data_IF_062320956830
#
_entry.id   IF_062320956830
#
_cell.length_a   1.000
_cell.length_b   1.000
_cell.length_c   1.000
_cell.angle_alpha   90.00
_cell.angle_beta   90.00
_cell.angle_gamma   90.00
#
_symmetry.space_group_name_H-M   'P 1'
#
loop_
_entity.id
_entity.type
_entity.pdbx_description
1 polymer ?
#
# COMPACT_ATOMS: atom_id res chain seq x y z
N UNK A 1 -12.37 -30.59 -38.19
CA UNK A 1 -13.56 -29.46 -38.18
C UNK A 1 -13.33 -28.56 -38.12
N UNK A 2 -12.88 -27.66 -39.37
CA UNK A 2 -13.06 -26.13 -40.08
C UNK A 2 -13.96 -25.27 -40.32
N UNK A 3 -14.40 -24.07 -39.87
CA UNK A 3 -15.01 -23.79 -40.55
C UNK A 3 -14.25 -22.43 -40.93
N UNK A 4 -14.56 -21.98 -42.18
CA UNK A 4 -14.40 -20.43 -42.52
C UNK A 4 -15.75 -20.27 -42.56
N UNK A 5 -15.79 -18.62 -43.12
CA UNK A 5 -16.91 -17.68 -43.74
C UNK A 5 -16.22 -16.32 -43.44
N UNK A 6 -15.95 -15.81 -45.23
CA UNK A 6 -15.77 -15.14 -45.92
C UNK A 6 -17.22 -14.43 -45.75
N UNK A 7 -16.67 -12.62 -45.19
CA UNK A 7 -16.90 -11.80 -46.43
C UNK A 7 -18.37 -10.86 -46.15
N UNK A 8 -18.08 -9.48 -45.77
CA UNK A 8 -19.41 -9.05 -46.04
C UNK A 8 -19.54 -7.30 -44.97
N UNK A 9 -19.17 -6.09 -45.91
CA UNK A 9 -19.29 -4.96 -45.35
C UNK A 9 -20.66 -4.59 -45.08
N UNK A 10 -20.55 -3.42 -43.84
CA UNK A 10 -21.46 -1.97 -44.25
C UNK A 10 -21.42 -1.36 -43.22
N UNK A 11 -20.96 0.18 -44.08
CA UNK A 11 -20.77 0.96 -43.06
C UNK A 11 -21.50 1.90 -42.92
N UNK A 12 -21.87 2.30 -41.73
CA UNK A 12 -22.96 3.42 -41.35
C UNK A 12 -22.06 4.55 -40.34
N UNK A 13 -21.92 5.89 -40.74
CA UNK A 13 -21.34 6.54 -40.51
C UNK A 13 -22.01 7.32 -39.07
N UNK A 14 -22.07 7.66 -37.87
CA UNK A 14 -22.76 8.07 -36.84
C UNK A 14 -21.43 8.79 -35.48
N UNK A 15 -20.89 10.01 -35.30
CA UNK A 15 -20.78 10.69 -34.59
C UNK A 15 -19.73 10.46 -33.44
N UNK A 16 -18.12 10.58 -33.24
CA UNK A 16 -17.62 10.92 -32.02
C UNK A 16 -18.18 11.88 -31.37
N UNK A 17 -18.80 11.70 -30.10
CA UNK A 17 -18.64 12.48 -28.85
C UNK A 17 -17.38 12.26 -28.18
N UNK A 18 -16.27 13.58 -28.67
CA UNK A 18 -15.36 13.50 -27.44
C UNK A 18 -15.59 14.17 -26.21
N UNK A 19 -15.59 13.19 -24.91
CA UNK A 19 -15.61 13.19 -23.91
C UNK A 19 -14.24 13.92 -23.47
N UNK A 20 -14.07 15.42 -23.07
CA UNK A 20 -12.98 16.56 -22.27
C UNK A 20 -13.75 16.06 -20.76
N UNK A 21 -13.14 15.29 -19.92
CA UNK A 21 -13.26 15.73 -18.78
C UNK A 21 -12.69 16.74 -18.07
N UNK A 22 -14.09 16.94 -17.74
CA UNK A 22 -14.37 18.63 -16.63
C UNK A 22 -13.50 18.55 -15.09
N UNK A 23 -12.11 18.82 -14.94
CA UNK A 23 -11.54 19.36 -13.96
C UNK A 23 -11.27 20.76 -13.65
N UNK A 24 -12.20 21.47 -13.64
CA UNK A 24 -12.44 22.61 -12.78
C UNK A 24 -13.30 22.99 -11.89
N UNK A 25 -14.66 22.13 -11.06
CA UNK A 25 -15.25 22.72 -10.12
C UNK A 25 -15.12 22.79 -8.86
N UNK A 26 -13.93 22.10 -8.58
CA UNK A 26 -13.11 22.04 -6.96
C UNK A 26 -11.98 22.84 -6.62
N UNK A 27 -11.72 23.71 -7.35
CA UNK A 27 -10.82 24.68 -6.95
C UNK A 27 -11.73 26.02 -6.89
N UNK A 28 -12.95 26.56 -7.26
CA UNK A 28 -13.76 27.28 -7.26
C UNK A 28 -14.29 27.54 -5.92
N UNK A 29 -15.02 26.35 -5.35
CA UNK A 29 -15.43 25.99 -3.83
C UNK A 29 -14.40 26.59 -3.04
N UNK A 30 -13.51 26.41 -2.90
CA UNK A 30 -12.39 26.51 -1.93
C UNK A 30 -12.14 27.74 -1.69
N UNK A 31 -12.10 28.72 -3.28
CA UNK A 31 -11.76 30.15 -3.32
C UNK A 31 -13.17 30.74 -2.65
N UNK A 32 -14.25 30.60 -2.23
CA UNK A 32 -15.27 30.96 -2.35
C UNK A 32 -15.17 31.55 -0.40
N UNK A 33 -14.61 30.55 0.11
CA UNK A 33 -15.02 29.80 1.56
C UNK A 33 -14.05 31.12 2.29
N UNK A 34 -12.98 30.97 1.20
CA UNK A 34 -11.68 31.73 2.04
C UNK A 34 -12.06 33.57 1.94
N UNK A 35 -13.11 33.96 0.74
CA UNK A 35 -13.47 35.28 1.16
C UNK A 35 -14.53 35.92 2.16
N UNK A 36 -14.82 34.92 2.60
CA UNK A 36 -15.84 34.90 3.57
C UNK A 36 -15.62 35.25 5.21
N UNK A 37 -14.73 34.74 5.28
CA UNK A 37 -13.48 35.23 6.45
C UNK A 37 -13.06 37.00 7.15
N UNK A 38 -13.21 37.57 6.21
CA UNK A 38 -12.49 39.18 6.07
C UNK A 38 -13.44 40.08 6.11
N UNK A 39 -14.29 40.12 6.58
CA UNK A 39 -14.86 41.48 6.83
C UNK A 39 -15.87 40.92 8.05
N UNK A 40 -16.21 41.14 9.45
CA UNK A 40 -16.87 41.74 10.34
C UNK A 40 -16.29 41.69 11.69
N UNK A 41 -15.14 42.79 11.99
CA UNK A 41 -14.86 43.32 13.74
C UNK A 41 -16.41 44.83 13.13
N UNK A 42 -17.66 44.69 14.27
CA UNK A 42 -17.85 46.27 14.82
C UNK A 42 -18.65 45.57 15.54
N UNK A 43 -18.83 46.11 16.96
CA UNK A 43 -19.36 45.16 18.22
C UNK A 43 -21.10 46.31 17.49
N UNK A 44 -22.46 45.45 18.34
CA UNK A 44 -23.40 46.32 18.23
C UNK A 44 -24.27 45.22 19.45
N UNK A 45 -24.92 45.47 20.71
CA UNK A 45 -25.52 44.89 21.62
C UNK A 45 -26.82 44.16 20.87
N UNK A 46 -27.41 43.21 21.83
CA UNK A 46 -28.39 42.23 21.29
C UNK A 46 -29.77 42.34 21.70
N UNK A 47 -30.30 43.16 20.20
CA UNK A 47 -31.64 42.81 20.66
C UNK A 47 -32.45 41.53 20.07
N UNK A 48 -33.06 40.84 20.90
CA UNK A 48 -33.39 39.42 20.39
C UNK A 48 -34.17 39.61 19.68
N UNK A 49 -33.68 38.47 18.91
CA UNK A 49 -35.04 38.59 17.08
C UNK A 49 -35.18 37.00 17.57
N UNK A 50 -36.49 36.73 16.89
CA UNK A 50 -36.91 35.50 17.04
C UNK A 50 -36.53 34.80 16.10
N UNK A 51 -36.43 33.33 16.35
CA UNK A 51 -35.28 32.35 15.85
C UNK A 51 -36.24 31.55 14.02
N UNK A 52 -35.60 32.50 13.17
CA UNK A 52 -35.30 32.22 12.00
C UNK A 52 -33.71 31.08 12.20
N UNK A 53 -34.18 30.14 11.90
CA UNK A 53 -32.76 29.16 11.85
C UNK A 53 -32.69 29.71 9.88
N UNK A 54 -31.32 29.96 9.85
CA UNK A 54 -30.59 30.11 9.07
C UNK A 54 -30.91 29.21 7.14
N UNK A 55 -31.30 29.63 6.06
CA UNK A 55 -31.66 28.54 5.29
C UNK A 55 -29.71 27.69 4.89
N UNK A 56 -28.97 28.57 5.58
CA UNK A 56 -27.37 28.01 5.36
C UNK A 56 -27.52 27.10 7.15
N UNK A 57 -28.17 27.06 7.77
CA UNK A 57 -28.10 26.25 9.20
C UNK A 57 -28.41 25.33 9.12
N UNK A 58 -29.67 25.06 8.40
CA UNK A 58 -30.46 24.08 7.75
C UNK A 58 -30.09 23.04 6.89
N UNK A 59 -28.82 23.70 6.03
CA UNK A 59 -28.28 22.93 4.92
C UNK A 59 -27.17 22.24 5.82
N UNK A 60 -26.35 22.93 6.57
CA UNK A 60 -25.19 22.39 7.25
C UNK A 60 -25.79 20.88 8.26
N UNK A 61 -26.80 21.73 9.04
CA UNK A 61 -27.33 20.18 9.88
C UNK A 61 -27.68 18.91 8.79
N UNK A 62 -28.43 18.92 7.92
CA UNK A 62 -28.79 18.23 6.87
C UNK A 62 -27.33 17.21 6.74
N UNK A 63 -26.02 18.37 6.11
CA UNK A 63 -24.98 17.65 5.93
C UNK A 63 -24.54 17.05 7.03
N UNK A 64 -24.63 17.42 7.70
CA UNK A 64 -23.63 16.92 9.17
C UNK A 64 -24.58 15.70 9.55
N UNK A 65 -25.68 15.53 8.92
CA UNK A 65 -26.76 14.31 9.30
C UNK A 65 -26.43 13.23 8.58
N UNK A 66 -26.28 13.59 7.20
CA UNK A 66 -25.98 12.81 6.41
C UNK A 66 -24.13 12.13 6.44
N UNK A 67 -23.68 12.49 7.00
CA UNK A 67 -22.35 12.44 7.26
C UNK A 67 -22.27 11.58 8.30
N UNK A 68 -23.07 11.47 9.31
CA UNK A 68 -23.05 10.37 10.34
C UNK A 68 -23.85 9.02 10.13
N UNK A 69 -24.45 9.17 9.08
CA UNK A 69 -25.22 8.43 8.50
C UNK A 69 -24.62 7.58 7.46
N UNK A 70 -23.76 8.18 7.03
CA UNK A 70 -22.77 7.81 6.23
C UNK A 70 -21.50 7.05 6.78
N UNK A 71 -21.01 7.70 7.78
CA UNK A 71 -20.21 6.98 9.13
C UNK A 71 -21.00 5.55 8.97
N UNK A 72 -22.46 5.71 9.80
CA UNK A 72 -22.73 4.07 10.71
C UNK A 72 -22.57 2.69 9.70
N UNK A 73 -23.16 3.44 8.61
CA UNK A 73 -23.13 2.58 7.44
C UNK A 73 -21.82 2.22 7.03
N UNK A 74 -20.41 2.58 6.70
CA UNK A 74 -19.45 2.20 6.57
C UNK A 74 -19.17 1.56 7.58
N UNK A 75 -18.75 2.02 9.24
CA UNK A 75 -18.56 1.40 10.16
C UNK A 75 -19.48 0.00 10.57
N UNK A 76 -20.86 -0.12 10.37
CA UNK A 76 -20.85 -1.52 9.94
C UNK A 76 -20.28 -2.48 9.12
N UNK A 77 -20.29 -1.87 7.80
CA UNK A 77 -19.41 -2.75 6.95
C UNK A 77 -18.43 -3.63 7.13
N UNK A 78 -17.25 -2.44 7.74
CA UNK A 78 -16.38 -2.42 8.44
C UNK A 78 -16.05 -3.54 9.60
N UNK A 79 -17.28 -3.64 10.45
CA UNK A 79 -17.83 -4.48 11.57
C UNK A 79 -17.93 -5.86 10.66
N UNK A 80 -18.65 -5.96 9.70
CA UNK A 80 -19.22 -7.09 9.81
C UNK A 80 -18.06 -7.81 8.54
N UNK A 81 -16.95 -7.05 7.65
CA UNK A 81 -16.22 -7.80 7.63
C UNK A 81 -14.99 -8.08 8.05
N UNK A 82 -14.70 -7.27 9.16
CA UNK A 82 -13.88 -7.88 10.96
C UNK A 82 -14.57 -9.10 11.53
N UNK A 83 -15.21 -9.80 11.77
CA UNK A 83 -15.80 -10.49 12.01
C UNK A 83 -15.95 -12.02 11.13
N UNK A 84 -15.59 -11.95 9.93
CA UNK A 84 -15.08 -12.77 8.42
C UNK A 84 -13.79 -12.84 8.78
N UNK A 85 -12.93 -11.93 9.03
CA UNK A 85 -11.78 -11.64 9.02
C UNK A 85 -10.42 -12.18 10.10
N UNK A 86 -11.57 -11.91 11.44
CA UNK A 86 -11.07 -12.35 12.63
C UNK A 86 -10.45 -13.67 12.80
N UNK A 87 -10.99 -14.73 12.22
CA UNK A 87 -10.57 -16.29 12.62
C UNK A 87 -9.13 -15.99 11.89
N UNK A 88 -9.33 -15.84 10.33
CA UNK A 88 -8.28 -16.76 9.70
C UNK A 88 -7.00 -15.63 9.72
N UNK A 89 -7.24 -14.31 10.36
CA UNK A 89 -6.04 -13.22 10.45
C UNK A 89 -5.02 -13.57 11.69
N UNK A 90 -5.39 -15.14 12.76
CA UNK A 90 -4.81 -15.34 13.76
C UNK A 90 -4.31 -16.82 13.58
N UNK A 91 -4.74 -17.34 12.25
CA UNK A 91 -4.54 -19.07 12.04
C UNK A 91 -3.26 -19.06 11.76
N UNK A 92 -2.62 -20.45 12.70
CA UNK A 92 -1.12 -20.84 12.05
C UNK A 92 -1.21 -21.02 10.82
N UNK A 93 0.09 -20.32 9.92
CA UNK A 93 0.32 -20.54 8.69
C UNK A 93 -0.22 -19.79 8.25
N UNK A 94 -0.01 -18.59 7.39
CA UNK A 94 -0.18 -17.24 7.05
C UNK A 94 -1.18 -16.92 6.07
N UNK A 95 -2.64 -16.73 6.35
CA UNK A 95 -3.52 -16.43 6.01
C UNK A 95 -3.35 -15.79 4.77
N UNK A 96 -2.18 -14.99 3.81
CA UNK A 96 -2.47 -13.80 2.85
C UNK A 96 -3.51 -13.59 2.24
N UNK A 97 -4.85 -14.90 1.88
CA UNK A 97 -5.77 -13.79 1.47
C UNK A 97 -7.01 -13.07 2.11
N UNK A 98 -6.79 -13.53 3.65
CA UNK A 98 -7.34 -12.90 4.67
C UNK A 98 -6.75 -11.56 4.65
N UNK A 99 -5.14 -11.21 5.31
CA UNK A 99 -4.88 -10.10 5.15
C UNK A 99 -4.76 -9.01 3.86
N UNK A 100 -5.50 -9.60 2.56
CA UNK A 100 -5.27 -8.91 1.21
C UNK A 100 -6.52 -8.53 1.33
N UNK A 101 -7.75 -9.11 1.97
CA UNK A 101 -9.21 -8.54 2.32
C UNK A 101 -9.34 -7.39 3.01
N UNK A 102 -8.47 -7.73 3.96
CA UNK A 102 -8.34 -6.44 4.85
C UNK A 102 -7.85 -5.36 3.90
N UNK A 103 -7.18 -4.99 3.26
CA UNK A 103 -6.66 -3.95 2.70
C UNK A 103 -7.73 -3.76 1.58
N UNK A 104 -8.57 -4.68 0.77
CA UNK A 104 -9.26 -4.66 -0.61
C UNK A 104 -10.42 -4.20 -0.04
N UNK A 105 -11.24 -4.99 0.99
CA UNK A 105 -12.45 -4.83 1.57
C UNK A 105 -12.58 -3.86 2.75
N UNK A 106 -12.02 -3.70 3.91
CA UNK A 106 -11.72 -3.05 5.66
C UNK A 106 -11.43 -1.90 5.42
N UNK A 107 -10.37 -2.14 4.85
CA UNK A 107 -9.97 -0.72 4.80
C UNK A 107 -10.31 0.81 4.09
N UNK A 108 -10.81 0.39 2.71
CA UNK A 108 -12.26 1.64 1.74
C UNK A 108 -13.37 1.59 3.08
N UNK A 109 -13.80 0.73 3.75
CA UNK A 109 -14.83 1.01 4.82
C UNK A 109 -14.49 1.75 5.45
N UNK A 110 -13.64 1.62 6.00
CA UNK A 110 -12.77 2.15 7.52
C UNK A 110 -12.47 4.02 7.24
N UNK A 111 -11.94 4.35 6.08
CA UNK A 111 -11.58 5.04 5.35
C UNK A 111 -12.57 5.91 4.78
N UNK A 112 -14.07 5.36 4.79
CA UNK A 112 -15.19 6.18 4.44
C UNK A 112 -15.68 6.49 5.81
N UNK A 113 -15.72 5.79 7.06
CA UNK A 113 -15.99 5.76 8.17
C UNK A 113 -15.24 7.28 8.66
N UNK A 114 -13.35 7.47 8.58
CA UNK A 114 -12.98 7.81 9.21
C UNK A 114 -13.31 9.42 8.26
N UNK A 115 -13.35 9.17 7.11
CA UNK A 115 -13.60 10.98 6.46
C UNK A 115 -15.14 11.47 6.74
N UNK A 116 -15.84 10.44 7.00
CA UNK A 116 -16.98 11.24 7.31
C UNK A 116 -17.70 11.67 9.01
N UNK A 117 -16.63 10.96 10.04
CA UNK A 117 -15.95 11.53 10.70
C UNK A 117 -15.55 11.95 11.34
N UNK A 118 -14.43 12.54 10.31
CA UNK A 118 -14.09 14.06 10.94
C UNK A 118 -14.40 15.34 10.01
N UNK A 119 -14.98 15.13 9.08
CA UNK A 119 -15.78 16.46 8.41
C UNK A 119 -16.88 16.75 9.45
N UNK A 120 -17.64 16.11 9.68
CA UNK A 120 -18.53 16.32 10.85
C UNK A 120 -17.53 16.96 11.88
N UNK A 121 -18.14 18.35 12.39
CA UNK A 121 -18.06 19.44 13.61
C UNK A 121 -19.22 19.87 14.69
N UNK A 122 -20.26 18.58 14.39
CA UNK A 122 -21.07 18.69 15.66
C UNK A 122 -20.58 18.07 16.68
N UNK A 123 -21.11 18.28 17.96
CA UNK A 123 -20.59 18.23 19.44
C UNK A 123 -21.88 17.05 19.44
N UNK A 124 -22.13 16.16 18.73
CA UNK A 124 -23.53 15.63 18.86
C UNK A 124 -22.55 14.20 19.87
N UNK A 125 -23.73 13.95 20.51
CA UNK A 125 -23.43 12.47 21.20
C UNK A 125 -23.42 11.38 20.45
N UNK A 126 -23.82 11.57 19.40
CA UNK A 126 -24.06 9.65 18.17
C UNK A 126 -22.33 10.25 17.49
N UNK A 127 -21.92 11.28 17.26
CA UNK A 127 -20.42 11.86 16.46
C UNK A 127 -19.63 10.96 17.81
N UNK A 128 -19.63 11.16 18.72
CA UNK A 128 -18.39 10.50 19.76
C UNK A 128 -19.22 8.86 19.99
N UNK A 129 -20.01 8.38 19.87
CA UNK A 129 -20.52 6.95 20.14
C UNK A 129 -19.61 6.24 18.53
N UNK A 130 -19.79 7.23 17.67
CA UNK A 130 -19.56 6.62 16.04
C UNK A 130 -18.04 6.20 16.58
N UNK A 131 -17.52 7.70 16.78
CA UNK A 131 -15.47 7.35 17.10
C UNK A 131 -15.35 6.31 18.39
N UNK A 132 -15.93 6.38 19.13
CA UNK A 132 -15.51 5.09 19.88
C UNK A 132 -15.47 3.86 19.33
N UNK A 133 -16.58 3.55 18.60
CA UNK A 133 -16.81 2.63 17.81
C UNK A 133 -16.13 2.44 16.86
N UNK A 134 -15.01 3.12 16.09
CA UNK A 134 -14.25 3.31 15.23
C UNK A 134 -13.14 3.58 15.77
N UNK A 135 -12.68 3.62 16.64
CA UNK A 135 -11.41 3.32 17.54
C UNK A 135 -11.27 1.97 18.28
N UNK A 136 -12.53 0.88 18.79
CA UNK A 136 -12.47 0.12 18.84
C UNK A 136 -12.06 -1.42 18.15
N UNK A 137 -13.03 -0.94 17.00
CA UNK A 137 -12.57 -1.60 15.78
C UNK A 137 -11.23 -1.65 15.36
N UNK A 138 -10.84 -0.21 15.23
CA UNK A 138 -9.54 -0.19 14.97
C UNK A 138 -8.25 -1.28 15.65
N UNK A 139 -8.91 -0.45 17.17
CA UNK A 139 -8.25 -1.17 17.96
C UNK A 139 -7.68 -3.04 18.06
N UNK A 140 -9.02 -3.64 18.12
CA UNK A 140 -9.30 -4.91 18.15
C UNK A 140 -8.90 -5.59 16.66
N UNK A 141 -8.97 -5.00 15.55
CA UNK A 141 -8.89 -5.36 14.42
C UNK A 141 -7.18 -5.29 14.11
N UNK A 142 -6.46 -4.82 14.97
CA UNK A 142 -4.92 -4.24 15.15
C UNK A 142 -4.57 -5.18 16.12
N UNK A 143 -5.08 -5.70 17.24
CA UNK A 143 -4.93 -6.68 18.10
C UNK A 143 -4.69 -8.33 17.30
N UNK A 144 -5.74 -8.45 16.74
CA UNK A 144 -6.09 -9.75 15.70
C UNK A 144 -4.50 -9.95 14.91
N UNK A 145 -4.37 -8.69 14.07
CA UNK A 145 -3.35 -8.64 12.84
C UNK A 145 -1.60 -8.98 13.91
N UNK A 146 -1.47 -8.01 14.47
CA UNK A 146 -0.13 -8.19 15.41
C UNK A 146 -0.49 -9.54 15.84
N UNK A 147 -1.31 -10.32 16.80
CA UNK A 147 -1.33 -11.51 16.94
C UNK A 147 -0.98 -12.67 16.48
N UNK A 148 -1.70 -12.39 15.04
CA UNK A 148 -1.34 -13.28 14.12
C UNK A 148 -0.03 -13.62 13.65
N UNK A 149 0.31 -12.33 13.23
CA UNK A 149 1.90 -11.80 13.19
C UNK A 149 2.66 -12.75 13.93
N UNK A 150 2.52 -12.45 15.10
CA UNK A 150 3.99 -12.59 16.08
C UNK A 150 3.65 -14.27 16.34
N UNK A 151 2.11 -14.93 16.72
CA UNK A 151 2.25 -16.38 16.69
C UNK A 151 2.84 -16.82 15.12
N UNK A 152 2.97 -16.67 14.54
CA UNK A 152 3.50 -17.27 13.02
C UNK A 152 4.85 -16.75 13.09
N UNK A 153 5.31 -15.39 13.72
CA UNK A 153 6.94 -15.29 13.42
C UNK A 153 7.32 -15.87 14.71
N UNK A 154 6.96 -15.89 15.88
CA UNK A 154 7.48 -17.47 16.81
C UNK A 154 8.14 -18.52 16.47
N UNK A 155 7.17 -19.06 15.33
CA UNK A 155 6.78 -20.42 15.11
C UNK A 155 7.72 -20.44 13.89
N UNK A 156 8.43 -19.42 13.17
CA UNK A 156 9.45 -19.54 12.14
C UNK A 156 10.69 -19.53 12.59
N UNK A 157 10.58 -18.77 13.81
CA UNK A 157 12.07 -17.73 14.12
C UNK A 157 12.68 -19.34 14.91
N UNK A 158 11.81 -20.32 15.58
CA UNK A 158 12.25 -21.66 16.51
C UNK A 158 12.49 -22.24 15.17
N UNK A 159 12.37 -22.71 14.15
CA UNK A 159 12.92 -23.31 12.55
C UNK A 159 14.21 -22.29 12.36
N UNK A 160 14.35 -21.40 12.31
CA UNK A 160 15.52 -20.75 12.25
C UNK A 160 16.75 -20.26 13.21
N UNK A 161 16.43 -20.93 14.21
CA UNK A 161 17.13 -20.91 15.48
C UNK A 161 17.64 -22.42 15.77
N UNK A 162 17.18 -23.34 15.30
CA UNK A 162 17.37 -25.09 15.12
C UNK A 162 17.67 -25.29 14.06
N UNK A 163 18.91 -24.58 13.47
CA UNK A 163 19.57 -25.32 12.09
C UNK A 163 19.87 -26.96 11.88
N UNK A 164 19.94 -27.62 13.27
CA UNK A 164 20.05 -29.06 13.08
C UNK A 164 18.88 -29.98 12.43
N UNK A 165 17.88 -28.93 12.33
CA UNK A 165 16.56 -29.58 11.97
C UNK A 165 16.38 -29.58 10.27
N UNK A 166 17.74 -28.71 10.26
CA UNK A 166 18.04 -28.47 7.96
C UNK A 166 18.94 -28.98 7.52
N UNK A 167 19.41 -30.00 8.53
CA UNK A 167 21.00 -30.91 7.21
C UNK A 167 20.11 -32.10 6.91
N UNK A 168 20.62 -32.37 5.47
CA UNK A 168 19.94 -32.97 4.20
C UNK A 168 18.62 -33.17 3.61
N UNK A 169 18.11 -34.28 2.93
CA UNK A 169 17.24 -33.93 1.83
C UNK A 169 15.77 -33.91 2.44
N UNK A 170 15.39 -34.19 4.22
CA UNK A 170 14.43 -33.54 4.59
C UNK A 170 14.52 -32.62 5.06
N UNK A 171 15.63 -31.97 6.04
CA UNK A 171 16.02 -30.29 5.66
C UNK A 171 15.65 -29.63 4.76
N UNK A 172 15.99 -29.65 3.67
CA UNK A 172 16.22 -29.24 2.28
C UNK A 172 14.44 -28.61 1.99
N UNK A 173 13.42 -29.53 2.16
CA UNK A 173 11.67 -29.38 1.72
C UNK A 173 11.57 -28.61 3.38
N UNK A 174 12.07 -28.96 4.29
CA UNK A 174 11.55 -28.24 5.77
C UNK A 174 12.17 -26.36 5.06
N UNK A 175 13.06 -26.00 5.00
CA UNK A 175 13.96 -24.84 4.42
C UNK A 175 12.77 -24.41 3.14
N UNK A 176 12.36 -24.87 2.43
CA UNK A 176 11.68 -24.28 1.54
C UNK A 176 10.22 -24.64 1.93
N UNK A 177 9.93 -25.02 3.06
CA UNK A 177 8.36 -24.59 3.21
C UNK A 177 9.07 -23.26 4.14
N UNK A 178 9.45 -23.39 4.99
CA UNK A 178 9.96 -22.29 6.10
C UNK A 178 10.16 -21.02 5.36
N UNK A 179 11.14 -21.11 4.18
CA UNK A 179 11.13 -20.09 3.55
C UNK A 179 9.62 -19.49 2.33
N UNK A 180 8.81 -20.33 2.26
CA UNK A 180 7.57 -19.71 1.82
C UNK A 180 6.72 -19.04 2.93
N UNK A 181 7.04 -20.09 3.97
CA UNK A 181 5.98 -18.91 5.24
C UNK A 181 6.17 -18.27 5.60
N UNK A 182 7.54 -17.83 5.56
CA UNK A 182 8.37 -16.15 6.18
C UNK A 182 8.33 -15.71 4.71
N UNK A 183 7.76 -15.66 3.38
CA UNK A 183 7.42 -15.34 2.72
C UNK A 183 6.30 -15.05 3.11
N UNK A 184 5.23 -15.65 3.08
CA UNK A 184 3.76 -15.86 3.27
C UNK A 184 3.34 -14.17 4.10
N UNK A 185 3.91 -14.62 5.98
CA UNK A 185 4.29 -13.91 6.90
C UNK A 185 4.95 -12.14 6.21
N UNK A 186 5.61 -12.29 5.67
CA UNK A 186 6.30 -10.90 4.92
C UNK A 186 5.02 -10.09 4.15
N UNK A 187 4.11 -11.07 3.33
CA UNK A 187 3.34 -10.55 2.71
C UNK A 187 1.92 -9.79 3.55
N UNK A 188 1.59 -10.67 4.81
CA UNK A 188 1.01 -10.18 5.75
C UNK A 188 1.21 -9.14 6.44
N UNK A 189 2.21 -8.72 6.80
CA UNK A 189 2.91 -7.33 7.05
C UNK A 189 3.28 -6.52 6.33
N UNK A 190 3.20 -6.66 4.88
CA UNK A 190 2.92 -5.66 3.79
C UNK A 190 1.89 -5.38 4.13
N UNK A 191 0.81 -6.12 3.88
CA UNK A 191 -0.66 -5.64 3.87
C UNK A 191 -1.24 -4.96 5.42
N UNK A 192 -0.74 -5.40 6.87
CA UNK A 192 -0.74 -4.93 7.78
C UNK A 192 -0.21 -3.44 7.78
N UNK A 193 0.88 -3.25 7.73
CA UNK A 193 1.62 -1.37 6.89
C UNK A 193 0.47 -0.97 6.22
N UNK A 194 0.26 -1.36 5.03
CA UNK A 194 -0.75 -0.89 4.32
C UNK A 194 -2.18 -0.13 4.79
N UNK A 195 -2.62 -1.46 5.67
CA UNK A 195 -3.77 -0.79 6.34
C UNK A 195 -3.48 0.46 7.22
N UNK A 196 -2.94 -0.21 8.51
CA UNK A 196 -2.10 0.81 9.43
C UNK A 196 -1.88 2.34 8.76
N UNK A 197 -0.86 1.91 7.97
CA UNK A 197 -0.38 3.79 7.41
C UNK A 197 -1.38 4.18 6.57
N UNK A 198 -2.37 3.95 6.00
CA UNK A 198 -3.57 4.98 5.34
C UNK A 198 -4.49 5.25 6.37
N UNK A 199 -5.15 4.14 7.69
CA UNK A 199 -5.56 4.80 8.76
C UNK A 199 -4.63 5.75 9.68
N UNK A 200 -3.77 6.06 9.37
CA UNK A 200 -3.15 6.76 10.48
C UNK A 200 -2.85 8.20 9.75
N UNK A 201 -3.33 8.42 8.59
CA UNK A 201 -4.03 9.98 8.16
C UNK A 201 -4.59 10.66 8.75
N UNK A 202 -6.06 9.95 9.95
CA UNK A 202 -6.75 10.51 10.84
C UNK A 202 -5.97 10.54 12.06
N UNK A 203 -5.27 11.01 12.82
CA UNK A 203 -4.68 11.21 13.97
C UNK A 203 -5.79 11.48 15.08
N UNK A 204 -6.91 12.69 14.69
CA UNK A 204 -8.07 12.97 15.61
C UNK A 204 -8.94 11.73 15.94
N UNK A 205 -8.65 10.85 15.19
CA UNK A 205 -9.66 9.83 15.48
C UNK A 205 -8.27 8.22 16.05
N UNK A 206 -7.46 8.62 15.30
CA UNK A 206 -6.26 7.36 16.03
C UNK A 206 -5.06 7.83 16.86
N UNK A 207 -4.92 7.91 17.75
CA UNK A 207 -3.52 8.61 18.26
C UNK A 207 -2.33 7.83 18.54
N UNK A 208 -2.70 6.22 18.52
CA UNK A 208 -1.68 5.33 18.82
C UNK A 208 -1.22 4.88 17.66
N UNK A 209 -1.69 4.88 16.44
CA UNK A 209 -1.43 4.53 14.81
C UNK A 209 -0.11 4.32 14.59
N UNK A 210 0.72 5.54 14.56
CA UNK A 210 2.29 5.55 14.90
C UNK A 210 3.01 4.86 15.45
N UNK A 211 2.20 4.66 16.65
CA UNK A 211 2.92 3.56 17.37
C UNK A 211 2.92 2.10 16.74
N UNK A 212 1.96 1.82 16.75
CA UNK A 212 1.55 0.32 15.81
C UNK A 212 1.78 0.07 14.69
N UNK A 213 1.99 1.29 13.80
CA UNK A 213 2.50 1.24 12.54
C UNK A 213 4.17 1.23 12.73
N UNK A 214 4.74 1.32 13.40
CA UNK A 214 6.37 1.28 14.00
C UNK A 214 6.46 -0.10 14.27
N UNK A 215 5.74 -0.30 15.27
CA UNK A 215 5.81 -1.83 15.79
C UNK A 215 5.70 -3.05 14.42
N UNK A 216 4.58 -2.67 13.27
CA UNK A 216 4.94 -3.35 11.98
C UNK A 216 5.99 -3.36 11.30
N UNK A 217 6.68 -2.30 11.27
CA UNK A 217 7.77 -2.05 10.17
C UNK A 217 9.09 -2.75 11.14
N UNK A 218 9.06 -2.50 12.25
CA UNK A 218 10.09 -3.61 13.12
C UNK A 218 9.71 -5.05 12.67
N UNK A 219 8.39 -5.42 12.80
CA UNK A 219 8.00 -7.17 11.79
C UNK A 219 8.38 -7.21 10.83
N UNK A 220 8.44 -6.49 10.23
CA UNK A 220 8.80 -6.55 8.69
C UNK A 220 10.62 -6.82 8.55
N UNK A 221 11.05 -5.98 9.32
CA UNK A 221 12.35 -5.78 9.10
C UNK A 221 13.03 -7.32 9.48
N UNK A 222 12.79 -7.94 10.83
CA UNK A 222 12.64 -9.09 11.70
C UNK A 222 12.48 -10.11 10.18
N UNK A 223 11.12 -10.28 9.79
CA UNK A 223 11.00 -11.32 8.54
C UNK A 223 11.55 -10.98 7.53
N UNK A 224 12.31 -10.18 7.21
CA UNK A 224 12.45 -10.29 5.45
C UNK A 224 14.34 -10.29 6.00
N UNK A 225 15.06 -10.05 6.62
CA UNK A 225 16.30 -11.12 7.86
C UNK A 225 16.23 -12.88 7.78
N UNK A 226 14.90 -13.35 8.25
CA UNK A 226 14.83 -14.61 8.18
C UNK A 226 14.59 -14.98 7.15
N UNK A 227 13.91 -14.13 6.26
CA UNK A 227 13.64 -15.09 4.40
C UNK A 227 15.64 -14.96 3.68
N UNK A 228 16.12 -13.87 4.39
CA UNK A 228 17.90 -13.77 3.96
C UNK A 228 18.33 -15.19 4.56
N UNK A 229 18.19 -15.25 5.59
CA UNK A 229 18.84 -16.32 6.34
C UNK A 229 18.72 -17.62 6.19
N UNK A 230 17.66 -17.87 5.81
CA UNK A 230 16.70 -19.09 5.33
C UNK A 230 17.28 -19.15 3.89
N UNK A 231 17.25 -18.50 3.04
CA UNK A 231 17.50 -18.44 1.42
C UNK A 231 19.03 -18.62 1.59
N UNK A 232 19.64 -18.45 2.31
CA UNK A 232 21.11 -18.50 2.19
C UNK A 232 21.26 -20.65 2.44
N UNK A 233 20.42 -20.76 3.24
CA UNK A 233 20.42 -22.10 4.02
C UNK A 233 19.56 -23.50 2.80
N UNK A 234 18.92 -22.38 2.03
CA UNK A 234 17.65 -23.62 0.97
C UNK A 234 18.60 -23.93 -0.69
N UNK A 235 18.89 -25.21 -0.49
CA UNK A 235 19.56 -25.70 -2.08
C UNK A 235 18.89 -25.38 -2.93
N UNK A 236 17.65 -24.68 -3.16
CA UNK A 236 16.76 -24.76 -4.17
C UNK A 236 16.48 -23.26 -4.74
N UNK A 237 17.23 -22.86 -5.53
CA UNK A 237 17.11 -21.81 -6.65
C UNK A 237 15.64 -21.26 -7.09
N UNK A 238 14.88 -22.34 -7.47
CA UNK A 238 13.82 -22.17 -7.70
C UNK A 238 12.36 -21.39 -6.55
N UNK A 239 12.95 -21.80 -5.49
CA UNK A 239 12.36 -21.49 -3.81
C UNK A 239 12.87 -20.21 -3.77
N UNK A 240 13.99 -19.70 -3.84
CA UNK A 240 14.33 -18.44 -3.69
C UNK A 240 14.07 -17.46 -4.55
N UNK A 241 14.16 -17.80 -6.01
CA UNK A 241 13.51 -17.17 -6.88
C UNK A 241 11.55 -17.01 -6.72
N UNK A 242 11.18 -17.78 -6.55
CA UNK A 242 9.58 -17.39 -6.13
C UNK A 242 9.59 -16.42 -5.07
N UNK A 243 10.37 -16.56 -3.87
CA UNK A 243 9.93 -15.73 -2.25
C UNK A 243 10.44 -14.64 -2.71
N UNK A 244 11.26 -14.04 -3.81
CA UNK A 244 12.32 -12.74 -4.66
C UNK A 244 10.70 -12.13 -4.97
N UNK A 245 9.98 -13.08 -6.08
CA UNK A 245 9.58 -12.52 -7.11
C UNK A 245 7.54 -11.82 -6.15
N UNK A 246 7.64 -12.70 -5.12
CA UNK A 246 6.36 -12.74 -4.27
C UNK A 246 7.00 -11.54 -3.61
N UNK A 247 8.43 -11.39 -2.72
CA UNK A 247 8.19 -9.90 -1.68
C UNK A 247 8.68 -8.60 -2.52
N UNK A 248 9.13 -8.71 -3.63
CA UNK A 248 9.48 -7.61 -4.08
C UNK A 248 7.98 -7.01 -5.22
N UNK A 249 6.97 -7.60 -5.38
CA UNK A 249 5.58 -7.70 -5.58
C UNK A 249 4.84 -6.72 -4.30
N UNK A 250 4.95 -7.49 -3.04
CA UNK A 250 3.99 -6.74 -2.55
C UNK A 250 5.02 -5.77 -1.89
N UNK A 251 6.34 -5.22 -1.62
CA UNK A 251 7.35 -4.25 -1.05
C UNK A 251 6.80 -3.44 -1.67
N UNK A 252 6.49 -2.24 -0.12
CA UNK A 252 5.85 -0.76 0.02
C UNK A 252 6.76 -0.03 0.15
N UNK A 253 8.04 -0.58 1.09
CA UNK A 253 8.99 0.20 2.20
C UNK A 253 10.08 0.31 1.37
N UNK A 254 10.55 1.09 0.81
CA UNK A 254 12.02 1.77 0.18
C UNK A 254 13.28 1.53 1.05
N UNK A 255 13.08 1.18 2.28
CA UNK A 255 14.06 1.20 3.50
C UNK A 255 14.37 -0.47 3.16
N UNK A 256 13.91 -0.84 2.76
CA UNK A 256 13.85 -2.29 2.62
C UNK A 256 14.45 -2.89 1.38
N UNK A 257 14.84 -2.34 0.36
CA UNK A 257 15.18 -2.24 -0.89
C UNK A 257 16.64 -2.99 -0.89
N UNK A 258 17.48 -2.66 -0.02
CA UNK A 258 19.05 -3.30 0.36
C UNK A 258 18.90 -5.08 0.33
N UNK A 259 17.81 -5.07 1.16
CA UNK A 259 17.03 -7.02 1.66
C UNK A 259 16.87 -7.48 0.72
N UNK A 260 15.74 -6.82 -0.75
CA UNK A 260 15.29 -7.25 -1.74
C UNK A 260 16.57 -7.32 -2.34
N UNK A 261 17.55 -6.47 -2.53
CA UNK A 261 18.82 -6.45 -3.48
C UNK A 261 19.64 -7.49 -3.39
N UNK A 262 19.94 -8.20 -2.08
CA UNK A 262 20.66 -8.81 -1.33
C UNK A 262 19.67 -10.29 -1.95
N UNK A 263 18.07 -10.46 -1.55
CA UNK A 263 17.80 -11.97 -2.18
C UNK A 263 17.81 -11.92 -3.84
N UNK A 264 17.81 -10.93 -4.36
CA UNK A 264 17.71 -10.86 -5.38
C UNK A 264 19.21 -11.40 -6.16
N UNK A 265 20.50 -10.79 -5.26
CA UNK A 265 21.40 -11.46 -5.97
C UNK A 265 21.35 -13.00 -5.84
N UNK A 266 21.05 -13.23 -4.57
CA UNK A 266 20.93 -14.53 -4.16
C UNK A 266 20.07 -15.64 -5.45
N UNK A 267 18.98 -14.96 -6.05
CA UNK A 267 17.94 -15.76 -6.45
C UNK A 267 18.34 -15.69 -8.21
N UNK A 268 19.11 -14.77 -8.70
CA UNK A 268 19.97 -14.79 -9.74
C UNK A 268 21.08 -14.55 -10.03
N UNK A 269 22.01 -14.26 -9.40
CA UNK A 269 23.13 -13.67 -9.29
C UNK A 269 23.78 -12.86 -9.24
N UNK A 270 24.83 -12.15 -8.49
CA UNK A 270 25.49 -10.80 -8.39
C UNK A 270 25.65 -9.99 -9.55
N UNK A 271 25.61 -10.72 -10.77
CA UNK A 271 25.89 -9.67 -12.07
C UNK A 271 24.76 -9.51 -12.79
N UNK A 272 23.35 -9.98 -12.12
CA UNK A 272 21.94 -9.41 -13.47
C UNK A 272 21.18 -8.97 -11.77
N UNK A 273 22.23 -7.93 -10.54
CA UNK A 273 21.54 -7.06 -9.80
C UNK A 273 22.56 -6.11 -9.73
N UNK A 274 21.74 -4.44 -9.75
CA UNK A 274 22.33 -3.56 -9.84
C UNK A 274 21.49 -2.59 -8.90
N UNK A 275 22.03 -1.52 -8.04
CA UNK A 275 21.46 -1.08 -7.11
C UNK A 275 22.44 0.13 -6.71
N UNK A 276 21.08 1.06 -7.40
CA UNK A 276 22.01 2.24 -7.02
C UNK A 276 22.39 2.48 -5.26
N UNK A 277 23.31 2.95 -5.42
CA UNK A 277 23.96 3.21 -4.26
C UNK A 277 24.04 5.13 -3.77
N UNK A 278 23.29 4.96 -2.42
CA UNK A 278 23.00 6.74 -1.98
C UNK A 278 24.29 7.61 -2.66
N UNK A 279 24.42 8.44 -3.34
CA UNK A 279 25.29 9.48 -3.63
C UNK A 279 25.57 10.20 -2.34
N UNK A 280 26.70 10.32 -1.69
CA UNK A 280 27.28 10.99 -0.74
C UNK A 280 27.15 12.65 -0.75
N UNK A 281 26.75 13.30 -2.29
CA UNK A 281 27.05 14.41 -2.99
C UNK A 281 25.41 15.49 -2.70
N UNK A 282 25.42 16.55 -2.77
CA UNK A 282 24.08 17.17 -2.46
C UNK A 282 23.67 17.57 -4.23
N UNK A 283 22.49 17.05 -4.74
CA UNK A 283 21.64 17.14 -5.32
C UNK A 283 22.24 17.86 -6.66
N UNK A 284 22.04 17.09 -7.53
CA UNK A 284 21.17 17.31 -8.98
C UNK A 284 19.98 16.30 -8.85
N UNK A 285 18.84 16.91 -9.19
CA UNK A 285 17.48 16.05 -8.78
C UNK A 285 18.13 15.17 -10.25
N UNK A 286 18.14 14.18 -9.62
CA UNK A 286 18.49 12.97 -10.65
C UNK A 286 17.01 12.77 -11.20
N UNK A 287 17.74 12.48 -12.72
CA UNK A 287 16.86 12.49 -13.64
C UNK A 287 16.26 11.10 -13.56
N UNK A 288 16.63 10.28 -12.91
CA UNK A 288 16.80 8.64 -13.19
C UNK A 288 16.01 8.36 -11.89
N UNK A 289 14.94 8.17 -11.50
CA UNK A 289 14.06 7.66 -10.24
C UNK A 289 14.63 6.13 -9.85
N UNK A 290 15.04 5.31 -10.84
CA UNK A 290 15.43 3.87 -11.12
C UNK A 290 16.52 3.75 -9.72
N UNK A 291 15.92 2.57 -8.20
CA UNK A 291 16.99 2.37 -7.71
C UNK A 291 17.13 1.11 -7.99
N UNK A 292 16.74 -0.35 -8.30
CA UNK A 292 17.11 -1.27 -8.05
C UNK A 292 16.47 -1.88 -9.53
N UNK A 293 17.95 -2.70 -10.24
CA UNK A 293 17.90 -3.29 -11.63
C UNK A 293 17.98 -4.92 -11.37
N UNK A 294 16.90 -5.46 -11.72
CA UNK A 294 17.33 -7.14 -11.48
C UNK A 294 16.68 -7.71 -13.04
N UNK A 295 17.76 -8.27 -13.51
CA UNK A 295 18.07 -9.05 -14.69
C UNK A 295 17.23 -10.23 -14.51
N UNK A 296 15.92 -10.83 -14.65
CA UNK A 296 15.27 -11.82 -13.90
C UNK A 296 15.52 -12.73 -15.22
N UNK A 297 15.29 -12.58 -16.58
CA UNK A 297 15.85 -13.76 -17.62
C UNK A 297 16.38 -12.67 -18.77
N UNK A 298 17.03 -13.79 -19.91
CA UNK A 298 17.97 -13.11 -20.90
C UNK A 298 17.62 -11.63 -21.37
N UNK A 299 16.09 -11.70 -21.12
CA UNK A 299 15.76 -9.88 -22.25
C UNK A 299 14.59 -9.47 -21.10
N UNK A 300 14.78 -9.48 -19.94
CA UNK A 300 13.53 -9.52 -18.77
C UNK A 300 14.13 -8.74 -17.87
N UNK A 301 13.82 -7.72 -17.64
CA UNK A 301 14.59 -6.38 -16.23
C UNK A 301 13.41 -6.17 -15.41
N UNK A 302 12.82 -6.31 -14.26
CA UNK A 302 12.45 -5.74 -12.97
C UNK A 302 12.99 -4.31 -12.99
N UNK A 303 12.82 -3.26 -12.85
CA UNK A 303 12.94 -2.10 -12.75
C UNK A 303 12.23 -1.45 -10.76
N UNK A 304 12.87 -1.00 -10.40
CA UNK A 304 12.44 -0.62 -8.88
C UNK A 304 12.55 1.08 -8.66
N UNK A 305 12.16 1.95 -9.26
CA UNK A 305 12.04 3.62 -8.82
C UNK A 305 11.18 3.70 -7.54
N UNK A 306 11.89 5.05 -6.66
CA UNK A 306 11.16 5.66 -5.70
C UNK A 306 10.80 6.99 -6.44
N UNK A 307 9.59 7.20 -6.66
CA UNK A 307 8.54 8.11 -7.23
C UNK A 307 7.48 8.53 -6.10
N UNK A 308 7.69 9.73 -5.44
CA UNK A 308 7.25 10.50 -4.28
C UNK A 308 6.79 9.49 -3.14
N UNK A 309 7.97 9.01 -2.46
CA UNK A 309 8.37 8.42 -1.69
C UNK A 309 8.16 6.89 -1.71
N UNK A 310 7.32 6.05 -3.08
CA UNK A 310 6.82 5.35 -2.65
C UNK A 310 7.47 4.44 -3.95
N UNK A 311 7.56 2.95 -3.80
CA UNK A 311 8.29 2.22 -4.80
C UNK A 311 7.43 1.78 -5.92
N UNK A 312 7.70 1.70 -6.83
CA UNK A 312 7.35 1.91 -8.20
C UNK A 312 7.80 0.43 -8.85
N UNK A 313 7.21 -0.82 -9.08
CA UNK A 313 7.80 -2.06 -9.44
C UNK A 313 7.24 -1.72 -11.40
N UNK A 314 8.30 -2.27 -12.28
CA UNK A 314 8.09 -2.19 -13.54
C UNK A 314 8.79 -3.15 -14.31
N UNK A 315 8.42 -3.83 -14.99
CA UNK A 315 8.90 -5.39 -15.89
C UNK A 315 9.03 -4.65 -16.68
N UNK A 316 10.30 -4.44 -17.87
CA UNK A 316 11.00 -3.94 -19.00
C UNK A 316 11.37 -5.73 -19.82
N UNK A 317 11.04 -5.28 -21.57
CA UNK A 317 11.59 -6.34 -22.07
C UNK A 317 13.03 -5.43 -22.56
N UNK A 318 13.81 -5.93 -22.75
CA UNK A 318 15.18 -5.67 -23.56
C UNK A 318 16.56 -6.60 -24.63
N UNK A 319 16.13 -6.44 -25.56
CA UNK A 319 17.06 -7.44 -26.40
C UNK A 319 18.38 -7.24 -26.44
N UNK A 320 18.92 -6.59 -25.89
CA UNK A 320 20.00 -5.54 -26.20
C UNK A 320 21.12 -6.57 -25.29
N UNK A 321 20.58 -7.44 -24.50
CA UNK A 321 21.26 -8.10 -23.67
C UNK A 321 22.01 -7.57 -22.51
N UNK A 322 21.61 -6.06 -22.20
CA UNK A 322 22.35 -5.50 -21.16
C UNK A 322 22.93 -6.14 -20.10
N UNK A 323 24.23 -5.72 -18.94
CA UNK A 323 24.18 -6.27 -17.84
C UNK A 323 23.01 -5.06 -17.26
N UNK A 324 22.38 -5.66 -15.54
CA UNK A 324 21.64 -5.07 -14.80
C UNK A 324 22.14 -3.93 -14.57
N UNK A 325 23.64 -3.64 -14.41
CA UNK A 325 24.53 -2.25 -13.94
C UNK A 325 24.42 -1.32 -15.02
N UNK A 326 24.62 -1.89 -16.59
CA UNK A 326 24.61 -1.03 -17.82
C UNK A 326 23.02 -0.40 -18.05
N UNK A 327 22.68 -1.52 -17.50
CA UNK A 327 20.90 -0.34 -17.60
C UNK A 327 20.62 0.24 -16.55
N UNK A 328 20.76 0.34 -15.06
CA UNK A 328 20.97 1.25 -14.39
C UNK A 328 21.57 2.54 -14.91
N UNK A 329 22.42 2.30 -15.50
CA UNK A 329 23.39 3.75 -15.87
C UNK A 329 22.70 4.03 -16.94
N UNK A 330 22.65 3.38 -18.25
CA UNK A 330 22.30 3.95 -19.31
C UNK A 330 20.34 4.52 -19.21
N UNK A 331 19.54 4.46 -18.15
CA UNK A 331 18.23 5.32 -17.68
C UNK A 331 18.92 6.62 -17.29
N UNK A 332 20.22 7.02 -17.54
CA UNK A 332 20.72 8.29 -17.18
C UNK A 332 20.81 9.07 -18.70
N UNK A 333 21.03 8.51 -19.82
CA UNK A 333 21.46 9.24 -20.94
C UNK A 333 20.02 10.02 -21.18
N UNK A 334 20.57 11.70 -21.58
CA UNK A 334 20.42 12.73 -21.73
C UNK A 334 19.51 12.51 -22.93
N UNK A 335 17.95 13.22 -23.23
CA UNK A 335 17.93 13.86 -24.18
C UNK A 335 18.74 14.92 -25.23
N UNK A 336 19.52 14.79 -25.82
CA UNK A 336 20.01 15.21 -26.92
C UNK A 336 19.25 15.84 -27.71
N UNK A 337 18.03 16.86 -27.26
CA UNK A 337 17.55 17.38 -28.48
C UNK A 337 18.23 17.64 -29.64
N UNK A 338 18.56 17.35 -30.71
CA UNK A 338 19.08 18.32 -31.64
C UNK A 338 18.72 18.96 -32.29
N UNK A 339 19.42 20.34 -32.29
CA UNK A 339 18.93 21.96 -32.80
C UNK A 339 17.91 21.29 -34.58
N UNK A 340 16.51 21.65 -34.52
CA UNK A 340 16.34 21.83 -36.17
C UNK A 340 16.98 22.54 -36.91
N UNK A 341 16.91 21.55 -38.13
CA UNK A 341 17.42 22.28 -39.17
C UNK A 341 16.85 23.93 -39.43
#
# INVERSE_FOLDING_TARGET
>A
MRIKFDGGLSIVQTRQRKFLPKRRSLALVAALISLLTLNACESANPVASPGLSSPLEDQLDEAARLNLQSARNSLQQAQNLYFQLSAPLISVSTDVPAYRRLVNDMLPAMLSAANSLTVSSSADSEQAQLKAEYQELYSEAMTQIVQGINTNLAVYQGMIEAPQSLDGSAGANNARQALAELTALFQATEYAERFSAQLAAFPSLLSNASAVLTGIRNQQSVVINGVLKLSEQADSAEAVQASYQTLVQTLTRPELLNQVAQLARRAFGDSRVALRQSELTPVQPDPNQIQLVVREETDRYRLIRISEGRLVNEVMVDTRGLSAADLLFQSNVVVVTSPQP
#
